data_IF_731597175932
#
_entry.id   IF_731597175932
#
_cell.length_a   1.000
_cell.length_b   1.000
_cell.length_c   1.000
_cell.angle_alpha   90.00
_cell.angle_beta   90.00
_cell.angle_gamma   90.00
#
_symmetry.space_group_name_H-M   'P 1'
#
loop_
_entity.id
_entity.type
_entity.pdbx_description
1 polymer ?
#
# COMPACT_ATOMS: atom_id res chain seq x y z
N UNK A 1 -18.28 -6.75 -7.43
CA UNK A 1 -17.03 -6.39 -6.81
C UNK A 1 -16.15 -7.35 -6.43
N UNK A 2 -16.60 -8.37 -6.07
CA UNK A 2 -15.84 -9.75 -5.49
C UNK A 2 -14.73 -10.61 -5.93
N UNK A 3 -15.26 -10.66 -7.66
CA UNK A 3 -14.44 -11.77 -8.45
C UNK A 3 -13.01 -11.63 -8.94
N UNK A 4 -12.77 -9.95 -9.20
CA UNK A 4 -11.40 -9.45 -9.22
C UNK A 4 -10.67 -9.93 -8.27
N UNK A 5 -11.13 -9.79 -6.48
CA UNK A 5 -10.32 -9.84 -5.35
C UNK A 5 -9.91 -10.91 -5.28
N UNK A 6 -10.89 -12.00 -5.46
CA UNK A 6 -10.84 -13.54 -5.62
C UNK A 6 -9.81 -14.24 -5.94
N UNK A 7 -9.79 -13.89 -7.42
CA UNK A 7 -8.74 -14.27 -8.02
C UNK A 7 -7.34 -13.21 -7.82
N UNK A 8 -7.33 -12.43 -7.84
CA UNK A 8 -6.10 -11.41 -7.17
C UNK A 8 -5.52 -12.67 -6.04
N UNK A 9 -6.15 -12.86 -5.38
CA UNK A 9 -5.89 -13.51 -4.14
C UNK A 9 -5.74 -14.84 -4.26
N UNK A 10 -6.17 -15.49 -5.04
CA UNK A 10 -5.75 -16.74 -5.41
C UNK A 10 -4.48 -17.04 -6.86
N UNK A 11 -4.25 -16.09 -7.09
CA UNK A 11 -3.33 -16.24 -8.13
C UNK A 11 -2.15 -15.54 -6.92
N UNK A 12 -1.74 -15.23 -6.06
CA UNK A 12 -0.20 -14.57 -5.18
C UNK A 12 -0.54 -15.07 -3.71
N UNK A 13 0.21 -15.47 -3.40
CA UNK A 13 0.18 -16.71 -2.08
C UNK A 13 0.99 -15.22 -0.74
N UNK A 14 1.37 -14.35 -1.64
CA UNK A 14 1.36 -13.22 -0.71
C UNK A 14 1.81 -11.74 -1.14
N UNK A 15 1.08 -11.01 -0.36
CA UNK A 15 1.23 -9.33 -1.29
C UNK A 15 1.96 -8.86 0.38
N UNK A 16 2.96 -7.63 -0.15
CA UNK A 16 3.60 -7.18 1.25
C UNK A 16 3.69 -5.70 0.25
N UNK A 17 3.91 -4.94 0.81
CA UNK A 17 4.15 -3.59 0.47
C UNK A 17 5.95 -3.18 0.17
N UNK A 18 5.74 -2.77 -0.58
CA UNK A 18 7.56 -1.88 -0.90
C UNK A 18 7.69 -0.72 -1.36
N UNK A 19 7.69 -0.30 0.19
CA UNK A 19 8.19 1.61 -0.42
C UNK A 19 9.41 1.99 -0.63
N UNK A 20 10.33 0.54 -1.17
CA UNK A 20 11.12 1.44 -1.89
C UNK A 20 11.39 1.61 -3.15
N UNK A 21 9.76 0.94 -3.62
CA UNK A 21 9.52 1.10 -5.43
C UNK A 21 8.75 2.67 -5.56
N UNK A 22 8.18 3.14 -4.42
CA UNK A 22 7.43 4.11 -4.28
C UNK A 22 8.38 5.27 -4.78
N UNK A 23 7.71 6.38 -5.38
CA UNK A 23 9.04 8.08 -5.10
C UNK A 23 8.80 8.51 -3.84
N UNK A 24 10.12 8.85 -3.88
CA UNK A 24 10.58 9.43 -2.55
C UNK A 24 9.51 10.29 -1.49
N UNK A 25 9.12 11.44 -2.69
CA UNK A 25 8.35 12.80 -2.11
C UNK A 25 7.30 12.31 -1.94
N UNK A 26 6.55 10.98 -2.41
CA UNK A 26 5.34 10.64 -1.57
C UNK A 26 4.86 9.81 -0.95
N UNK A 27 6.19 9.28 -0.13
CA UNK A 27 6.03 8.42 0.75
C UNK A 27 5.79 9.46 1.92
N UNK A 28 5.28 8.82 3.11
CA UNK A 28 5.29 10.24 4.12
C UNK A 28 6.88 10.25 5.04
N UNK A 29 6.52 11.41 4.87
CA UNK A 29 7.64 12.42 5.75
C UNK A 29 7.66 12.00 6.71
N UNK A 30 9.58 11.84 7.27
CA UNK A 30 9.99 11.41 8.22
C UNK A 30 9.54 11.98 9.67
N UNK A 31 9.19 13.02 9.80
CA UNK A 31 8.42 14.01 11.06
C UNK A 31 7.31 13.27 11.14
N UNK A 32 6.39 12.33 10.36
CA UNK A 32 5.48 11.74 10.60
C UNK A 32 5.69 10.42 11.95
N UNK A 33 6.94 10.48 12.24
CA UNK A 33 7.24 9.19 12.78
C UNK A 33 7.26 9.95 14.76
N UNK A 34 7.15 11.02 14.67
CA UNK A 34 7.14 11.91 15.63
C UNK A 34 5.72 11.92 16.01
N UNK A 35 5.01 12.30 15.33
CA UNK A 35 3.54 12.23 15.39
C UNK A 35 2.61 11.44 16.49
N UNK A 36 1.34 11.78 17.31
CA UNK A 36 0.38 10.85 17.75
C UNK A 36 -0.32 10.03 17.01
N UNK A 37 -0.90 8.86 17.31
CA UNK A 37 -1.71 8.18 16.93
C UNK A 37 -1.75 7.36 15.70
N UNK A 38 -2.44 7.34 14.61
CA UNK A 38 -2.51 6.67 13.56
C UNK A 38 -1.17 7.36 12.60
N UNK A 39 -1.01 8.79 12.29
CA UNK A 39 -0.29 9.28 11.86
C UNK A 39 1.21 8.82 12.08
N UNK A 40 1.48 8.80 13.32
CA UNK A 40 2.82 7.67 13.15
C UNK A 40 3.62 6.53 12.66
N UNK A 41 2.37 5.71 12.59
CA UNK A 41 2.39 4.06 11.93
C UNK A 41 2.04 4.19 11.00
N UNK A 42 1.61 4.95 9.90
CA UNK A 42 0.91 4.84 8.60
C UNK A 42 2.20 5.06 7.75
N UNK A 43 1.84 3.90 6.46
CA UNK A 43 2.97 3.72 5.70
C UNK A 43 2.60 4.20 4.12
N UNK A 44 2.02 4.91 4.18
CA UNK A 44 1.28 5.45 3.21
C UNK A 44 0.81 7.11 3.14
N UNK A 45 0.59 7.84 2.47
CA UNK A 45 -0.17 9.00 2.23
C UNK A 45 -1.53 9.41 2.00
N UNK A 46 -2.58 8.79 2.74
CA UNK A 46 -3.77 9.30 2.03
C UNK A 46 -4.20 10.98 1.63
N UNK A 47 -4.83 11.06 0.68
CA UNK A 47 -4.92 11.84 0.55
C UNK A 47 -6.87 12.51 0.01
N UNK A 48 -7.30 13.45 -0.15
CA UNK A 48 -8.48 13.37 -0.53
C UNK A 48 -8.66 14.95 -1.38
N UNK A 49 -9.21 13.90 -2.58
CA UNK A 49 -9.78 15.88 -3.67
C UNK A 49 -11.37 15.91 -3.64
N UNK A 50 -11.23 14.43 -4.63
CA UNK A 50 -12.84 14.08 -4.57
C UNK A 50 -13.35 12.85 -3.94
N UNK A 51 -12.13 11.77 -3.94
CA UNK A 51 -12.10 10.44 -3.73
C UNK A 51 -11.15 10.61 -2.66
N UNK A 52 -10.82 9.74 -1.31
CA UNK A 52 -9.95 9.19 -0.99
C UNK A 52 -8.57 8.36 -1.50
N UNK A 53 -7.73 8.50 -1.84
CA UNK A 53 -6.46 7.99 -2.34
C UNK A 53 -5.39 8.21 -1.72
N UNK A 54 -4.51 6.86 -1.74
CA UNK A 54 -3.03 6.81 -1.48
C UNK A 54 -2.28 7.82 -2.22
N UNK A 55 -1.36 8.72 -2.06
CA UNK A 55 -0.89 9.46 -2.87
C UNK A 55 0.64 8.76 -3.16
N UNK A 56 0.69 9.07 -4.61
CA UNK A 56 1.94 8.11 -5.77
C UNK A 56 1.35 6.61 -5.43
N UNK A 57 0.25 6.09 -4.99
CA UNK A 57 -0.27 5.11 -4.88
C UNK A 57 0.34 3.98 -4.19
N UNK A 58 0.08 2.54 -3.90
CA UNK A 58 0.57 1.47 -3.09
C UNK A 58 1.17 0.14 -4.02
N UNK A 59 2.52 0.56 -3.58
CA UNK A 59 3.53 0.19 -4.79
C UNK A 59 3.35 -1.57 -3.76
N UNK A 60 3.28 -2.34 -4.05
CA UNK A 60 3.27 -4.50 -3.60
C UNK A 60 4.51 -4.56 -4.37
N UNK A 61 5.57 -6.13 -3.34
CA UNK A 61 5.66 -7.12 -4.00
C UNK A 61 4.78 -8.34 -4.05
N UNK A 62 4.55 -9.29 -4.63
CA UNK A 62 3.51 -10.58 -4.64
C UNK A 62 4.72 -11.44 -5.12
N UNK A 63 3.97 -12.26 -4.15
CA UNK A 63 4.79 -13.28 -4.62
C UNK A 63 3.76 -14.49 -5.10
N UNK A 64 3.52 -15.26 -6.32
CA UNK A 64 2.78 -16.32 -6.96
C UNK A 64 2.52 -17.43 -6.13
N UNK A 65 1.27 -17.44 -6.17
CA UNK A 65 0.94 -18.91 -5.75
C UNK A 65 1.89 -20.24 -6.66
N UNK A 66 2.02 -21.17 -5.31
CA UNK A 66 2.43 -22.47 -5.70
C UNK A 66 0.96 -23.17 -6.80
N UNK A 67 1.44 -23.56 -7.85
CA UNK A 67 0.03 -24.62 -7.76
C UNK A 67 -0.58 -25.71 -7.33
N UNK A 68 -1.44 -25.77 -6.46
CA UNK A 68 -2.00 -26.90 -5.24
C UNK A 68 -2.06 -28.07 -6.70
#
# INVERSE_FOLDING_TARGET
MSFMLIRLLQTFSSITLAPEAQHPDTRPPTEWAQAEGRKARERFRPKAHLTLYADGGLWVRMNEAENA
#
